data_IF_381212085636
#
_entry.id   IF_381212085636
#
_cell.length_a   1.000
_cell.length_b   1.000
_cell.length_c   1.000
_cell.angle_alpha   90.00
_cell.angle_beta   90.00
_cell.angle_gamma   90.00
#
_symmetry.space_group_name_H-M   'P 1'
#
loop_
_entity.id
_entity.type
_entity.pdbx_description
1 polymer ?
#
# COMPACT_ATOMS: atom_id res chain seq x y z
N UNK A 1 2.04 -2.80 -64.45
CA UNK A 1 0.94 -2.27 -63.49
C UNK A 1 0.97 -3.86 -62.57
N UNK A 2 1.95 -3.87 -61.40
CA UNK A 2 2.60 -5.06 -61.11
C UNK A 2 2.95 -4.67 -59.77
N UNK A 3 3.27 -3.46 -59.16
CA UNK A 3 3.95 -2.83 -58.25
C UNK A 3 3.29 -1.79 -57.02
N UNK A 4 2.35 -2.51 -56.99
CA UNK A 4 1.60 -1.55 -55.68
C UNK A 4 1.15 -3.00 -55.13
N UNK A 5 1.52 -3.84 -54.44
CA UNK A 5 1.32 -5.34 -53.82
C UNK A 5 2.11 -5.63 -53.34
N UNK A 6 3.60 -4.95 -52.93
CA UNK A 6 4.33 -5.28 -51.52
C UNK A 6 4.35 -4.45 -50.62
N UNK A 7 3.02 -3.69 -50.19
CA UNK A 7 2.71 -3.69 -48.83
C UNK A 7 2.93 -4.56 -47.76
N UNK A 8 4.58 -3.96 -47.43
CA UNK A 8 5.18 -4.65 -46.21
C UNK A 8 4.27 -4.14 -45.30
N UNK A 9 3.76 -5.67 -44.61
CA UNK A 9 3.30 -5.72 -42.75
C UNK A 9 4.61 -5.12 -42.09
N UNK A 10 4.78 -3.83 -42.20
CA UNK A 10 5.64 -3.24 -41.80
C UNK A 10 5.01 -2.77 -40.41
N UNK A 11 5.76 -3.95 -39.05
CA UNK A 11 5.13 -4.05 -37.69
C UNK A 11 5.17 -2.50 -36.64
N UNK A 12 3.88 -2.03 -36.74
CA UNK A 12 4.03 -0.62 -36.14
C UNK A 12 4.87 -0.70 -35.20
N UNK A 13 6.76 0.43 -35.35
CA UNK A 13 7.02 0.13 -34.17
C UNK A 13 6.77 0.52 -33.18
N UNK A 14 6.68 -0.43 -31.77
CA UNK A 14 6.49 -0.16 -30.14
C UNK A 14 7.00 1.10 -30.35
N UNK A 15 6.23 2.66 -29.67
CA UNK A 15 6.92 3.28 -29.28
C UNK A 15 8.11 3.25 -28.03
N UNK A 16 9.10 4.33 -28.49
CA UNK A 16 10.45 3.18 -27.87
C UNK A 16 10.59 3.54 -26.12
N UNK A 17 9.10 4.23 -25.87
CA UNK A 17 8.87 4.26 -24.06
C UNK A 17 8.54 2.89 -23.62
N UNK A 18 7.53 2.72 -24.84
CA UNK A 18 7.15 0.88 -24.35
C UNK A 18 8.18 -0.27 -24.25
N UNK A 19 9.18 0.05 -25.89
CA UNK A 19 10.25 -0.94 -25.07
C UNK A 19 10.90 -1.14 -24.12
N UNK A 20 11.09 0.47 -23.34
CA UNK A 20 11.98 0.00 -21.78
C UNK A 20 10.45 -0.15 -20.95
N UNK A 21 9.55 -0.24 -20.89
CA UNK A 21 8.94 -0.53 -19.83
C UNK A 21 8.26 -1.95 -20.06
N UNK A 22 8.39 -2.53 -21.11
CA UNK A 22 8.00 -3.96 -21.17
C UNK A 22 8.82 -5.33 -20.53
N UNK A 23 9.88 -5.45 -19.99
CA UNK A 23 10.56 -6.21 -19.76
C UNK A 23 10.16 -6.11 -18.28
N UNK A 24 10.24 -4.97 -17.61
CA UNK A 24 9.92 -5.02 -16.39
C UNK A 24 8.27 -5.33 -15.91
N UNK A 25 7.85 -5.21 -17.13
CA UNK A 25 5.68 -5.29 -16.90
C UNK A 25 5.58 -6.69 -16.93
N UNK A 26 6.34 -7.63 -18.00
CA UNK A 26 6.55 -8.51 -18.53
C UNK A 26 6.44 -9.59 -16.80
N UNK A 27 8.09 -9.48 -16.32
CA UNK A 27 8.01 -9.58 -15.39
C UNK A 27 7.23 -9.70 -14.04
N UNK A 28 6.70 -8.46 -13.95
CA UNK A 28 5.55 -8.53 -13.26
C UNK A 28 4.54 -9.23 -13.19
N UNK A 29 3.64 -9.13 -14.75
CA UNK A 29 2.85 -10.41 -15.18
C UNK A 29 2.87 -11.42 -15.07
N UNK A 30 4.26 -11.66 -14.92
CA UNK A 30 4.90 -13.49 -15.15
C UNK A 30 4.77 -13.97 -13.54
N UNK A 31 5.11 -12.90 -12.79
CA UNK A 31 4.98 -13.38 -11.16
C UNK A 31 3.36 -13.04 -10.58
N UNK A 32 2.48 -12.62 -11.12
CA UNK A 32 1.21 -12.84 -10.86
C UNK A 32 0.27 -13.74 -11.57
N UNK A 33 0.98 -14.38 -12.94
CA UNK A 33 0.07 -15.62 -13.93
C UNK A 33 0.85 -16.79 -12.87
N UNK A 34 2.21 -17.04 -12.38
CA UNK A 34 2.60 -18.03 -11.46
C UNK A 34 2.13 -18.15 -10.15
N UNK A 35 1.85 -16.75 -9.77
CA UNK A 35 1.03 -17.40 -7.87
C UNK A 35 -0.44 -17.11 -7.92
N UNK A 36 -1.05 -16.70 -9.33
CA UNK A 36 -2.40 -16.87 -9.69
C UNK A 36 -2.56 -18.66 -9.55
N UNK A 37 -1.88 -18.71 -10.85
CA UNK A 37 -1.71 -20.15 -11.33
C UNK A 37 -1.09 -21.44 -10.23
N UNK A 38 -0.36 -20.92 -9.36
CA UNK A 38 0.12 -21.61 -7.75
C UNK A 38 -1.00 -21.97 -7.04
N UNK A 39 -1.77 -20.72 -6.80
CA UNK A 39 -2.94 -21.17 -5.71
C UNK A 39 -3.61 -22.11 -6.41
N UNK A 40 -4.34 -21.93 -7.61
CA UNK A 40 -4.99 -22.37 -8.24
C UNK A 40 -5.22 -24.11 -8.30
N UNK A 41 -3.79 -24.31 -8.69
CA UNK A 41 -3.32 -25.83 -8.48
C UNK A 41 -3.36 -26.53 -7.68
N UNK A 42 -3.08 -25.48 -6.03
CA UNK A 42 -2.70 -26.23 -4.38
C UNK A 42 -4.29 -26.01 -4.19
N UNK A 43 -5.56 -25.42 -4.39
CA UNK A 43 -6.28 -25.16 -3.66
C UNK A 43 -6.03 -24.98 -1.93
N UNK A 44 -5.03 -24.84 -1.38
CA UNK A 44 -4.93 -24.57 0.13
C UNK A 44 -5.29 -22.54 0.18
N UNK A 45 -6.83 -22.59 0.55
CA UNK A 45 -7.00 -21.14 0.36
C UNK A 45 -6.47 -20.50 1.32
N UNK A 46 -5.23 -20.49 2.05
CA UNK A 46 -4.87 -20.27 2.69
C UNK A 46 -3.36 -19.25 2.39
N UNK A 47 -3.13 -19.50 0.80
CA UNK A 47 -2.21 -19.13 0.05
C UNK A 47 -2.77 -17.95 -1.13
N UNK A 48 -2.89 -17.30 -0.69
CA UNK A 48 -3.64 -16.00 -1.35
C UNK A 48 -2.62 -15.43 -2.18
N UNK A 49 -2.58 -14.80 -3.43
CA UNK A 49 -1.47 -14.90 -4.67
C UNK A 49 -1.17 -13.63 -4.29
N UNK A 50 -1.56 -12.55 -3.83
CA UNK A 50 -0.63 -11.32 -3.27
C UNK A 50 0.89 -11.77 -2.55
N UNK A 51 -0.17 -12.66 -1.57
CA UNK A 51 1.02 -13.29 -0.83
C UNK A 51 2.30 -14.15 -1.48
N UNK A 52 1.85 -14.78 -2.16
CA UNK A 52 2.80 -15.72 -3.35
C UNK A 52 3.51 -14.50 -3.91
N UNK A 53 3.04 -13.91 -4.77
CA UNK A 53 3.63 -12.86 -5.58
C UNK A 53 4.73 -12.17 -4.76
N UNK A 54 4.51 -11.62 -3.89
CA UNK A 54 5.36 -10.52 -3.15
C UNK A 54 6.59 -12.27 -2.33
N UNK A 55 6.36 -13.17 -2.36
CA UNK A 55 7.21 -13.86 -1.41
C UNK A 55 8.57 -14.50 -2.81
N UNK A 56 7.52 -14.58 -4.36
CA UNK A 56 8.08 -14.94 -5.32
C UNK A 56 9.38 -13.56 -5.80
N UNK A 57 8.57 -12.82 -5.92
CA UNK A 57 9.41 -11.44 -6.16
C UNK A 57 10.80 -10.92 -5.32
N UNK A 58 10.67 -11.25 -3.86
CA UNK A 58 11.44 -11.14 -3.11
C UNK A 58 12.73 -12.21 -3.07
N UNK A 59 12.21 -13.51 -3.16
CA UNK A 59 13.41 -13.94 -3.48
C UNK A 59 14.10 -14.01 -5.03
N UNK A 60 13.13 -13.64 -6.22
CA UNK A 60 13.82 -13.86 -7.29
C UNK A 60 14.65 -12.37 -7.03
N UNK A 61 14.57 -11.46 -6.83
CA UNK A 61 15.49 -10.26 -6.01
C UNK A 61 16.87 -10.57 -4.99
N UNK A 62 16.61 -11.46 -4.71
CA UNK A 62 17.61 -11.91 -3.78
C UNK A 62 18.30 -12.51 -4.74
N UNK A 63 17.65 -13.46 -5.31
CA UNK A 63 18.89 -14.87 -6.56
C UNK A 63 19.63 -13.83 -7.10
N UNK A 64 18.84 -13.04 -8.05
CA UNK A 64 18.92 -12.66 -9.44
C UNK A 64 19.69 -11.03 -9.43
N UNK A 65 19.35 -10.36 -7.87
CA UNK A 65 20.11 -8.91 -7.92
C UNK A 65 19.65 -7.73 -8.21
N UNK A 66 19.66 -6.78 -8.69
CA UNK A 66 19.41 -5.64 -9.05
C UNK A 66 19.39 -5.65 -10.68
N UNK A 67 18.43 -5.91 -11.35
CA UNK A 67 18.81 -6.14 -13.35
C UNK A 67 18.08 -4.53 -13.75
N UNK A 68 19.22 -3.75 -14.49
CA UNK A 68 18.61 -2.62 -14.70
C UNK A 68 17.51 -2.25 -15.38
N UNK A 69 17.29 -3.57 -16.54
CA UNK A 69 16.17 -3.16 -17.70
C UNK A 69 14.79 -3.77 -17.24
N UNK A 70 15.01 -4.02 -15.83
CA UNK A 70 13.66 -4.28 -15.44
C UNK A 70 12.59 -2.94 -13.95
N UNK A 71 14.05 -2.42 -14.08
CA UNK A 71 13.59 -1.33 -13.33
C UNK A 71 12.20 0.14 -13.64
N UNK A 72 12.67 0.34 -14.72
CA UNK A 72 11.81 1.43 -15.43
C UNK A 72 10.12 0.58 -15.61
N UNK A 73 10.35 -0.67 -15.87
CA UNK A 73 8.73 -1.16 -15.58
C UNK A 73 8.37 -1.23 -14.35
N UNK A 74 8.77 -2.12 -13.24
CA UNK A 74 8.48 -2.02 -12.17
C UNK A 74 8.06 -0.77 -11.55
N UNK A 75 8.84 0.24 -12.18
CA UNK A 75 8.62 2.03 -11.54
C UNK A 75 7.28 2.60 -12.16
N UNK A 76 6.55 2.13 -13.10
CA UNK A 76 5.33 2.35 -13.59
C UNK A 76 4.25 1.47 -13.22
N UNK A 77 4.52 0.04 -13.01
CA UNK A 77 4.14 -0.93 -12.42
C UNK A 77 2.95 -0.14 -10.74
N UNK A 78 4.48 -0.03 -9.73
CA UNK A 78 4.06 0.40 -8.54
C UNK A 78 3.66 2.19 -8.71
N UNK A 79 4.14 3.03 -9.60
CA UNK A 79 3.72 4.33 -9.36
C UNK A 79 1.90 4.38 -9.85
N UNK A 80 2.00 4.75 -11.56
CA UNK A 80 0.91 4.66 -12.60
C UNK A 80 -0.15 3.59 -12.36
N UNK A 81 0.14 2.61 -12.72
CA UNK A 81 -0.71 1.98 -12.34
C UNK A 81 -1.18 1.38 -11.21
N UNK A 82 -0.50 1.06 -10.30
CA UNK A 82 -0.93 0.73 -9.16
C UNK A 82 -2.22 1.52 -8.40
N UNK A 83 -1.80 3.43 -8.85
CA UNK A 83 -2.61 4.62 -8.42
C UNK A 83 -4.13 4.20 -9.59
N UNK A 84 -4.01 4.26 -10.53
CA UNK A 84 -4.97 3.78 -11.22
C UNK A 84 -5.19 2.25 -11.36
N UNK A 85 -5.23 1.58 -10.49
CA UNK A 85 -5.75 0.29 -9.84
C UNK A 85 -6.68 0.60 -8.20
N UNK A 86 -5.87 1.68 -7.58
CA UNK A 86 -6.58 2.04 -6.16
C UNK A 86 -8.01 3.03 -6.39
N UNK A 87 -7.59 3.72 -7.63
CA UNK A 87 -8.94 4.81 -7.71
C UNK A 87 -9.90 3.98 -8.60
N UNK A 88 -9.59 2.43 -9.08
CA UNK A 88 -10.84 1.98 -9.75
C UNK A 88 -11.36 0.65 -8.68
N UNK A 89 -10.54 0.57 -7.92
CA UNK A 89 -11.26 0.31 -6.56
C UNK A 89 -11.79 0.66 -5.63
N UNK A 90 -11.81 1.96 -5.27
CA UNK A 90 -12.61 2.56 -4.59
C UNK A 90 -13.71 2.80 -5.34
N UNK A 91 -13.68 3.38 -6.95
CA UNK A 91 -14.39 3.70 -7.59
C UNK A 91 -15.53 2.21 -7.63
N UNK A 92 -14.72 1.13 -6.94
CA UNK A 92 -16.31 -0.28 -7.28
C UNK A 92 -16.59 -0.29 -5.43
N UNK A 93 -15.93 0.71 -4.70
CA UNK A 93 -16.64 0.76 -3.11
C UNK A 93 -17.37 1.95 -3.02
N UNK A 94 -18.80 1.70 -2.72
CA UNK A 94 -19.81 2.69 -2.67
C UNK A 94 -19.43 3.07 -2.03
N UNK A 95 -19.83 4.43 -1.65
CA UNK A 95 -19.85 5.54 -1.09
C UNK A 95 -21.08 4.93 0.48
N UNK A 96 -22.33 4.03 -0.35
CA UNK A 96 -22.90 3.04 0.43
C UNK A 96 -22.24 2.67 1.53
N UNK A 97 -20.71 1.70 0.97
CA UNK A 97 -20.32 0.90 1.83
C UNK A 97 -19.72 1.33 2.95
N UNK A 98 -18.74 2.55 2.50
CA UNK A 98 -18.23 3.55 3.21
C UNK A 98 -19.46 3.94 4.98
N UNK A 99 -20.55 4.44 4.20
CA UNK A 99 -21.30 4.98 5.43
C UNK A 99 -22.35 3.83 5.43
N UNK A 100 -21.92 2.55 5.01
CA UNK A 100 -22.80 1.38 5.80
C UNK A 100 -22.47 0.71 6.68
N UNK A 101 -20.97 0.45 6.52
CA UNK A 101 -20.11 0.09 7.71
C UNK A 101 -20.33 1.03 9.35
N UNK A 102 -20.73 1.98 8.98
CA UNK A 102 -21.87 3.10 10.26
C UNK A 102 -20.20 3.64 10.68
N UNK A 103 -20.74 4.73 11.43
CA UNK A 103 -20.00 5.52 12.34
C UNK A 103 -18.76 4.73 13.31
N UNK A 104 -19.48 3.36 13.29
CA UNK A 104 -18.16 2.50 14.19
C UNK A 104 -16.77 2.61 13.71
N UNK A 105 -16.79 1.75 12.21
CA UNK A 105 -15.31 1.79 11.45
C UNK A 105 -14.48 2.97 11.62
N UNK A 106 -15.30 4.01 10.94
CA UNK A 106 -14.74 5.43 11.06
C UNK A 106 -14.50 6.05 12.68
N UNK A 107 -14.99 5.64 13.62
CA UNK A 107 -14.61 5.39 14.86
C UNK A 107 -13.24 5.06 15.63
N UNK A 108 -13.54 3.71 14.87
CA UNK A 108 -12.65 2.97 15.40
C UNK A 108 -10.76 3.07 14.60
N UNK A 109 -11.04 3.80 13.47
CA UNK A 109 -9.84 4.23 12.48
C UNK A 109 -9.47 5.72 13.29
N UNK A 110 -9.66 6.67 13.83
CA UNK A 110 -10.07 7.73 14.81
C UNK A 110 -9.81 7.42 15.60
N UNK A 111 -9.93 6.26 16.51
CA UNK A 111 -9.28 5.69 18.11
C UNK A 111 -8.10 5.21 17.41
N UNK A 112 -7.70 4.34 16.21
CA UNK A 112 -6.39 3.60 16.31
C UNK A 112 -5.04 4.72 15.73
N UNK A 113 -5.65 6.03 14.55
CA UNK A 113 -4.64 7.22 14.78
C UNK A 113 -4.78 8.13 16.13
N UNK A 114 -5.29 8.17 16.63
CA UNK A 114 -5.45 9.23 17.76
C UNK A 114 -4.25 8.48 19.06
N UNK A 115 -4.46 7.19 18.84
CA UNK A 115 -3.48 6.20 20.22
C UNK A 115 -2.34 6.01 19.74
N UNK A 116 -2.00 5.48 17.79
CA UNK A 116 -1.41 4.90 17.28
C UNK A 116 0.18 5.72 16.87
N UNK A 117 -0.51 6.98 16.31
CA UNK A 117 0.60 7.72 16.32
C UNK A 117 1.20 8.61 17.80
N UNK A 118 0.65 9.17 18.71
CA UNK A 118 1.08 9.68 20.35
C UNK A 118 2.02 8.46 20.30
N UNK A 119 1.78 7.22 20.56
CA UNK A 119 1.61 6.60 21.16
C UNK A 119 3.39 5.98 20.54
N UNK A 120 3.62 5.43 19.51
CA UNK A 120 4.61 5.05 18.19
C UNK A 120 6.04 6.95 18.64
N UNK A 121 5.12 7.46 18.38
CA UNK A 121 6.66 8.96 18.74
C UNK A 121 6.82 8.82 19.99
N UNK A 122 6.21 8.79 21.24
CA UNK A 122 6.56 8.37 22.54
C UNK A 122 6.97 7.85 23.06
N UNK A 123 7.07 6.00 21.76
CA UNK A 123 7.71 4.45 22.01
C UNK A 123 9.60 4.92 21.86
N UNK A 124 9.25 5.87 20.75
CA UNK A 124 10.70 5.93 19.68
C UNK A 124 11.08 7.05 20.45
N UNK A 125 11.17 7.83 21.28
CA UNK A 125 11.63 8.97 21.69
C UNK A 125 12.48 8.30 23.08
N UNK A 126 11.46 7.27 23.75
CA UNK A 126 12.05 6.77 25.11
C UNK A 126 12.90 5.85 24.48
N UNK A 127 13.46 5.08 23.15
CA UNK A 127 14.01 4.08 22.69
C UNK A 127 15.20 4.98 22.13
N UNK A 128 15.28 6.45 22.32
CA UNK A 128 16.53 7.73 21.96
C UNK A 128 16.20 7.52 20.70
N UNK A 129 15.07 7.26 19.65
CA UNK A 129 14.90 7.48 18.25
C UNK A 129 14.93 9.47 17.95
N UNK A 130 15.36 9.41 16.88
CA UNK A 130 15.61 11.46 16.73
C UNK A 130 14.38 11.61 16.27
N UNK A 131 13.37 12.43 17.19
CA UNK A 131 12.21 13.17 16.77
C UNK A 131 11.46 13.00 15.76
N UNK A 132 12.50 13.69 14.46
CA UNK A 132 11.89 13.39 13.31
C UNK A 132 11.44 12.02 12.98
N UNK A 133 12.50 11.20 12.97
CA UNK A 133 12.35 9.87 12.69
C UNK A 133 10.80 9.11 13.18
N UNK A 134 10.88 9.70 14.50
CA UNK A 134 9.92 9.28 15.74
C UNK A 134 8.90 9.22 14.76
N UNK A 135 8.36 10.56 14.54
CA UNK A 135 7.38 11.28 13.71
C UNK A 135 6.90 10.74 12.93
N UNK A 136 8.03 10.73 11.61
CA UNK A 136 7.66 9.82 10.45
C UNK A 136 6.94 8.40 10.42
N UNK A 137 7.98 7.66 11.34
CA UNK A 137 7.26 6.43 11.47
C UNK A 137 5.78 6.03 12.36
N UNK A 138 6.02 6.84 13.23
CA UNK A 138 3.84 7.44 14.03
C UNK A 138 3.41 7.39 12.72
N UNK A 139 3.72 8.36 12.18
CA UNK A 139 2.71 8.95 10.46
C UNK A 139 2.62 7.73 9.69
N UNK A 140 3.71 7.08 9.59
CA UNK A 140 3.89 5.81 8.58
C UNK A 140 2.68 4.82 9.07
N UNK A 141 3.04 4.45 10.43
CA UNK A 141 2.37 3.39 11.41
C UNK A 141 0.62 3.69 11.40
N UNK A 142 0.44 4.54 11.24
CA UNK A 142 -0.82 4.68 12.37
C UNK A 142 -1.91 5.02 10.99
N UNK A 143 -1.40 5.17 9.59
CA UNK A 143 -2.38 6.24 9.03
C UNK A 143 -2.40 5.14 7.08
N UNK A 144 -1.21 5.35 6.23
CA UNK A 144 -0.96 4.55 5.26
C UNK A 144 0.44 4.46 4.75
N UNK A 145 1.35 4.13 5.59
CA UNK A 145 2.61 3.82 5.35
C UNK A 145 3.68 5.06 4.69
N UNK A 146 3.83 5.06 3.15
CA UNK A 146 4.62 5.86 3.03
C UNK A 146 4.26 7.29 2.45
N UNK A 147 2.79 7.45 1.97
CA UNK A 147 2.06 8.71 1.69
C UNK A 147 2.43 9.17 2.92
N UNK A 148 2.15 8.49 4.26
CA UNK A 148 1.49 9.36 5.43
C UNK A 148 3.35 9.96 5.79
N UNK A 149 4.57 9.03 5.47
CA UNK A 149 5.81 9.66 5.61
C UNK A 149 6.33 10.58 5.11
N UNK A 150 5.75 11.12 3.58
CA UNK A 150 5.74 11.53 2.70
C UNK A 150 5.20 13.39 3.11
N UNK A 151 4.20 13.22 3.42
CA UNK A 151 2.83 14.36 4.34
C UNK A 151 3.42 14.80 5.30
N UNK A 152 3.86 14.06 6.38
CA UNK A 152 4.38 14.25 7.60
C UNK A 152 5.55 15.19 7.91
N UNK A 153 6.56 14.69 6.46
CA UNK A 153 8.14 15.06 6.89
C UNK A 153 8.11 17.05 6.53
N UNK A 154 6.42 17.19 5.89
CA UNK A 154 6.00 18.70 5.76
C UNK A 154 6.10 19.32 7.05
N UNK A 155 6.07 18.68 7.72
CA UNK A 155 5.71 19.40 9.38
C UNK A 155 7.19 18.84 10.43
N UNK A 156 7.36 17.87 10.22
CA UNK A 156 8.55 17.37 10.92
C UNK A 156 9.91 17.48 10.91
N UNK A 157 9.98 17.81 8.74
CA UNK A 157 11.41 18.21 8.49
C UNK A 157 12.53 17.56 9.04
N UNK A 158 12.17 16.18 8.62
CA UNK A 158 13.40 15.18 8.65
C UNK A 158 14.20 15.18 7.88
N UNK A 159 15.29 14.74 7.87
CA UNK A 159 16.18 14.73 6.80
C UNK A 159 16.00 13.78 5.35
N UNK A 160 16.69 13.56 4.60
CA UNK A 160 16.27 12.49 3.71
C UNK A 160 16.53 10.94 4.01
N UNK A 161 17.75 11.14 4.52
CA UNK A 161 18.11 9.51 5.20
C UNK A 161 16.75 9.11 6.57
N UNK A 162 16.07 10.44 6.79
CA UNK A 162 14.87 9.27 8.09
C UNK A 162 13.67 9.48 7.48
N UNK A 163 13.57 9.74 6.27
CA UNK A 163 12.22 9.48 5.11
C UNK A 163 12.44 8.13 5.09
N UNK A 164 13.94 8.03 4.37
CA UNK A 164 14.25 6.31 3.50
C UNK A 164 14.01 5.36 4.49
N UNK A 165 14.49 5.28 5.75
CA UNK A 165 14.72 4.88 6.87
C UNK A 165 13.07 4.78 7.37
N UNK A 166 12.27 5.86 7.73
CA UNK A 166 10.78 5.20 8.09
C UNK A 166 10.44 4.39 7.07
N UNK A 167 10.36 4.92 5.49
CA UNK A 167 9.85 3.78 4.73
C UNK A 167 10.55 2.34 4.43
N UNK A 168 12.03 2.11 4.77
CA UNK A 168 12.08 0.72 4.81
C UNK A 168 11.73 0.12 6.11
N UNK A 169 11.78 0.54 6.99
CA UNK A 169 11.24 -0.44 8.53
C UNK A 169 9.57 -0.43 8.46
N UNK A 170 8.55 0.45 7.60
CA UNK A 170 7.45 0.28 7.47
C UNK A 170 6.84 -0.63 6.47
N UNK A 171 8.15 -0.63 5.80
CA UNK A 171 7.62 -1.61 4.62
C UNK A 171 7.84 -2.82 5.17
N UNK A 172 8.95 -3.26 5.31
CA UNK A 172 9.16 -4.62 6.36
C UNK A 172 8.56 -4.64 7.61
N UNK A 173 8.00 -4.19 8.81
CA UNK A 173 6.82 -4.34 9.05
C UNK A 173 5.71 -4.88 8.67
N UNK A 174 5.47 -4.16 7.42
CA UNK A 174 4.14 -4.21 6.66
C UNK A 174 3.96 -5.80 6.01
N UNK A 175 4.93 -5.99 5.75
CA UNK A 175 5.59 -7.19 4.44
C UNK A 175 5.56 -8.42 5.64
N UNK A 176 6.07 -8.04 6.93
CA UNK A 176 6.50 -8.84 7.93
C UNK A 176 4.51 -9.09 8.41
N UNK A 177 3.95 -8.47 8.87
CA UNK A 177 2.38 -8.35 9.00
C UNK A 177 1.66 -9.04 7.95
N UNK A 178 1.57 -8.52 6.18
CA UNK A 178 0.83 -9.16 5.85
C UNK A 178 1.19 -10.52 5.16
N UNK A 179 2.43 -11.35 5.87
CA UNK A 179 2.38 -12.77 5.90
C UNK A 179 2.38 -13.53 7.20
N UNK A 180 2.27 -12.79 8.41
CA UNK A 180 2.04 -13.37 9.65
C UNK A 180 0.51 -13.79 9.79
N UNK A 181 -0.14 -12.57 9.15
CA UNK A 181 -1.62 -12.26 9.65
C UNK A 181 -3.09 -13.10 9.40
N UNK A 182 -2.54 -14.16 7.94
CA UNK A 182 -3.04 -15.35 7.69
C UNK A 182 -3.06 -16.41 8.22
N UNK A 183 -1.87 -16.20 9.22
CA UNK A 183 -1.67 -17.64 9.82
C UNK A 183 -1.93 -17.24 11.39
N UNK A 184 -2.42 -16.06 11.65
CA UNK A 184 -2.75 -15.88 13.00
C UNK A 184 -4.48 -15.99 12.87
N UNK A 185 -5.38 -15.63 11.83
CA UNK A 185 -6.71 -15.67 11.14
C UNK A 185 -7.22 -17.01 12.23
N UNK A 186 -6.71 -17.88 12.14
CA UNK A 186 -7.35 -19.09 12.65
C UNK A 186 -7.54 -19.30 14.71
N UNK A 187 -6.01 -19.03 14.68
CA UNK A 187 -5.65 -19.17 15.94
C UNK A 187 -6.71 -18.23 16.91
N UNK A 188 -6.55 -17.37 16.81
CA UNK A 188 -7.64 -16.08 16.96
C UNK A 188 -8.63 -16.21 17.08
N UNK A 189 -9.46 -16.80 16.49
CA UNK A 189 -10.95 -17.10 16.51
C UNK A 189 -11.63 -16.34 15.61
N UNK A 190 -11.02 -15.19 14.48
CA UNK A 190 -11.51 -13.81 14.11
C UNK A 190 -12.74 -14.42 13.29
N UNK A 191 -13.49 -14.04 13.09
CA UNK A 191 -14.70 -14.24 12.05
C UNK A 191 -13.96 -12.92 10.97
N UNK A 192 -14.39 -13.59 9.73
CA UNK A 192 -14.17 -12.40 8.24
C UNK A 192 -13.97 -11.17 8.42
N UNK A 193 -14.97 -10.30 8.61
CA UNK A 193 -15.22 -9.08 9.00
C UNK A 193 -13.89 -8.74 10.02
N UNK A 194 -14.40 -9.23 11.39
CA UNK A 194 -13.35 -8.67 12.14
C UNK A 194 -11.57 -9.09 11.93
N UNK A 195 -11.28 -10.18 11.14
CA UNK A 195 -9.91 -10.46 10.68
C UNK A 195 -9.62 -9.22 9.56
N UNK A 196 -10.43 -8.92 8.87
CA UNK A 196 -10.63 -7.66 7.72
C UNK A 196 -10.50 -6.47 8.67
N UNK A 197 -11.44 -6.03 9.13
CA UNK A 197 -11.31 -4.67 10.30
C UNK A 197 -9.73 -4.26 10.99
N UNK A 198 -9.18 -5.86 11.34
CA UNK A 198 -7.62 -6.05 12.31
C UNK A 198 -6.88 -5.83 11.24
N UNK A 199 -6.65 -6.49 10.35
CA UNK A 199 -6.02 -6.15 8.94
C UNK A 199 -6.00 -4.76 8.12
N UNK A 200 -6.77 -4.27 7.87
CA UNK A 200 -6.84 -2.96 7.64
C UNK A 200 -6.29 -2.10 8.87
N UNK A 201 -6.92 -2.31 10.14
CA UNK A 201 -6.31 -1.43 11.09
C UNK A 201 -4.70 -1.30 11.21
N UNK A 202 -3.89 -2.33 11.35
CA UNK A 202 -2.46 -2.30 11.67
C UNK A 202 -1.65 -2.33 10.79
N UNK A 203 -2.01 -3.37 9.47
CA UNK A 203 -1.12 -3.55 8.20
C UNK A 203 -0.97 -1.82 7.48
N UNK A 204 0.35 -1.64 7.56
CA UNK A 204 0.86 -0.39 7.13
C UNK A 204 0.84 0.42 6.06
N UNK A 205 1.06 -0.64 5.04
CA UNK A 205 0.57 -0.16 3.24
C UNK A 205 -1.02 -0.29 3.30
N UNK A 206 -1.42 0.11 1.67
CA UNK A 206 -2.71 -0.29 1.12
C UNK A 206 -2.68 -1.57 0.65
N UNK A 207 -1.58 -1.72 0.17
CA UNK A 207 -1.71 -3.04 -0.68
C UNK A 207 -1.62 -3.78 -0.49
N UNK A 208 -0.66 -3.56 1.06
CA UNK A 208 -0.07 -4.91 1.75
C UNK A 208 -1.23 -4.98 3.09
N UNK A 209 -2.37 -4.07 3.27
CA UNK A 209 -3.39 -4.42 4.19
C UNK A 209 -4.13 -5.47 3.65
N UNK A 210 -4.46 -4.48 2.01
CA UNK A 210 -5.74 -5.33 1.12
C UNK A 210 -5.10 -6.27 1.15
N UNK A 211 -4.18 -7.41 0.58
CA UNK A 211 -3.58 -8.43 0.39
C UNK A 211 -3.75 -9.31 1.50
N UNK A 212 -2.90 -8.79 2.94
CA UNK A 212 -3.64 -9.46 4.45
C UNK A 212 -4.71 -9.59 4.44
N UNK A 213 -5.71 -9.23 4.52
CA UNK A 213 -7.52 -9.16 4.08
C UNK A 213 -7.83 -9.85 3.59
N UNK A 214 -7.27 -10.18 2.01
CA UNK A 214 -8.31 -10.80 1.36
C UNK A 214 -7.47 -12.62 1.29
N UNK A 215 -6.48 -12.87 1.94
CA UNK A 215 -6.58 -13.92 2.67
C UNK A 215 -7.58 -14.79 3.66
N UNK A 216 -8.07 -13.85 3.92
CA UNK A 216 -9.52 -14.19 5.17
C UNK A 216 -10.72 -14.21 4.15
N UNK A 217 -10.85 -14.17 2.89
CA UNK A 217 -12.09 -13.75 2.02
C UNK A 217 -12.50 -12.94 1.69
N UNK A 218 -13.38 -13.05 0.48
CA UNK A 218 -14.53 -11.28 -0.10
C UNK A 218 -14.52 -10.52 1.18
N UNK A 219 -15.33 -11.45 1.95
CA UNK A 219 -16.00 -9.64 3.62
C UNK A 219 -14.83 -9.75 3.72
N UNK A 220 -13.83 -10.29 4.39
CA UNK A 220 -12.21 -9.99 4.62
C UNK A 220 -11.80 -8.88 4.01
N UNK A 221 -11.39 -8.76 2.91
CA UNK A 221 -10.93 -7.93 1.64
C UNK A 221 -11.75 -6.76 1.79
N UNK A 222 -12.60 -6.80 1.93
CA UNK A 222 -13.74 -5.28 1.71
C UNK A 222 -13.74 -4.57 2.86
N UNK A 223 -13.84 -5.68 4.18
CA UNK A 223 -14.05 -4.66 5.47
C UNK A 223 -12.40 -4.17 5.94
N UNK A 224 -11.26 -5.05 5.21
CA UNK A 224 -9.75 -4.28 5.66
C UNK A 224 -9.91 -3.03 4.65
N UNK A 225 -10.60 -3.12 3.17
CA UNK A 225 -9.93 -2.01 2.70
C UNK A 225 -10.67 -0.97 2.56
N UNK A 226 -11.96 -1.16 3.47
CA UNK A 226 -12.82 0.34 4.03
C UNK A 226 -12.02 0.70 5.21
N UNK A 227 -11.75 -0.13 6.39
CA UNK A 227 -11.09 0.46 7.49
C UNK A 227 -9.65 0.73 7.46
N UNK A 228 -8.86 0.60 5.73
CA UNK A 228 -7.53 1.03 5.19
C UNK A 228 -7.92 2.58 4.64
N UNK A 229 -8.81 2.70 3.71
CA UNK A 229 -9.01 4.00 3.61
C UNK A 229 -9.92 4.78 4.32
N UNK A 230 -10.87 4.71 5.58
CA UNK A 230 -10.74 5.42 6.62
C UNK A 230 -9.91 6.06 6.95
N UNK A 231 -8.26 5.66 7.42
CA UNK A 231 -7.12 6.05 8.18
C UNK A 231 -6.94 6.75 7.06
N UNK A 232 -6.78 6.70 6.00
CA UNK A 232 -6.39 7.57 5.00
C UNK A 232 -6.88 8.82 4.45
N UNK A 233 -8.32 9.11 4.92
CA UNK A 233 -9.16 9.95 4.90
C UNK A 233 -8.89 10.83 6.47
N UNK A 234 -7.99 10.14 7.54
CA UNK A 234 -7.66 10.78 8.46
C UNK A 234 -6.05 11.20 7.98
N UNK A 235 -5.49 10.70 6.71
CA UNK A 235 -4.50 12.09 6.91
C UNK A 235 -4.28 13.41 6.87
N UNK A 236 -4.77 14.28 6.57
CA UNK A 236 -5.37 15.41 6.40
C UNK A 236 -4.95 15.90 8.06
N UNK A 237 -6.38 15.62 8.31
CA UNK A 237 -6.24 16.24 10.01
C UNK A 237 -5.38 15.66 10.96
N UNK A 238 -4.66 14.64 10.70
CA UNK A 238 -3.56 13.77 11.65
C UNK A 238 -2.07 14.25 11.65
N UNK A 239 -2.00 14.91 9.94
CA UNK A 239 -0.74 15.59 9.69
C UNK A 239 -0.71 17.40 10.20
N UNK A 240 -1.89 17.67 10.27
CA UNK A 240 -2.06 19.08 10.60
C UNK A 240 -1.89 18.92 12.26
N UNK A 241 -2.81 18.12 13.04
CA UNK A 241 -2.41 17.66 14.31
C UNK A 241 -0.89 17.44 14.71
N UNK A 242 -0.19 16.83 14.03
CA UNK A 242 1.10 16.59 14.14
C UNK A 242 1.81 17.82 13.88
N UNK A 243 1.82 18.97 13.33
CA UNK A 243 2.03 20.51 12.63
C UNK A 243 1.85 21.24 13.81
N UNK A 244 0.73 21.42 14.63
CA UNK A 244 0.58 21.96 15.77
C UNK A 244 1.40 20.93 16.81
N UNK A 245 1.49 20.06 17.00
CA UNK A 245 2.48 19.33 18.30
C UNK A 245 3.86 19.63 17.98
N UNK A 246 4.20 19.80 16.86
CA UNK A 246 5.65 20.43 16.72
C UNK A 246 6.20 21.58 16.73
N UNK A 247 4.81 22.45 16.87
CA UNK A 247 5.08 23.80 17.19
C UNK A 247 5.46 24.53 15.66
N UNK A 248 4.70 23.77 14.33
CA UNK A 248 4.91 24.11 13.15
C UNK A 248 3.87 24.56 12.61
N UNK A 249 3.54 25.95 13.52
CA UNK A 249 1.79 26.34 12.77
C UNK A 249 2.01 27.32 11.24
N UNK A 250 1.68 26.41 10.39
CA UNK A 250 1.03 27.10 9.25
C UNK A 250 2.12 27.41 7.71
N UNK A 251 1.97 26.13 7.02
CA UNK A 251 2.61 26.66 5.89
C UNK A 251 2.55 24.89 5.29
N UNK A 252 2.66 24.08 5.82
CA UNK A 252 2.34 22.70 5.34
C UNK A 252 0.78 22.46 4.93
N UNK A 253 0.87 22.62 2.90
CA UNK A 253 -0.56 21.76 2.15
C UNK A 253 -0.75 20.91 2.85
N UNK A 254 -1.69 20.61 3.55
CA UNK A 254 -2.15 19.22 4.06
C UNK A 254 -2.19 18.47 2.22
N UNK A 255 -1.50 17.47 2.08
CA UNK A 255 -1.43 16.52 0.69
C UNK A 255 -2.62 15.56 0.64
N UNK A 256 -3.45 17.10 0.11
CA UNK A 256 -4.94 16.32 0.10
C UNK A 256 -5.10 14.95 -0.70
N UNK A 257 -5.37 13.79 -0.56
CA UNK A 257 -5.10 12.32 -1.58
C UNK A 257 -6.37 12.90 -2.57
N UNK A 258 -5.58 13.15 -3.52
CA UNK A 258 -6.85 13.73 -4.74
C UNK A 258 -7.34 12.56 -5.22
N UNK A 259 -6.93 11.32 -5.34
CA UNK A 259 -7.75 10.02 -5.70
C UNK A 259 -9.00 10.19 -4.74
N UNK A 260 -8.94 10.31 -3.63
CA UNK A 260 -9.82 10.18 -2.78
C UNK A 260 -11.39 11.62 -2.76
N UNK A 261 -11.12 12.39 -3.74
CA UNK A 261 -12.07 13.17 -4.57
C UNK A 261 -12.42 12.29 -5.85
N UNK A 262 -11.89 11.31 -6.24
CA UNK A 262 -12.52 10.17 -6.85
C UNK A 262 -13.60 9.11 -6.52
N UNK A 263 -13.31 9.44 -4.81
CA UNK A 263 -14.38 8.61 -4.09
C UNK A 263 -15.72 8.99 -4.04
N UNK A 264 -15.80 10.64 -4.21
CA UNK A 264 -17.27 11.72 -4.05
C UNK A 264 -18.00 11.75 -5.59
#
# INVERSE_FOLDING_TARGET
MQRLLSARVAGAAMPARFRKLAPGLAAAFAIALASTGLRNATSIAALNPVVLALAIGMAARSVLGASPPLIPGIAFAVRPLLRAAIVLLGLSVTLGQLFGLGAGALGLAVLVVATTLPFTVWLGNRLGVDPPLAQLIGAGTAICGASAIVAANQVARGRDEDVTYALAVITLCGTAAMLIYPALAAPLGLDAHSYGLWAGASVHEVVQAVGAAAAGGPEAAQSGTVMKLARVFLLAPAVAALGLWVGQSSGAKAPVPWFAFGFL
#
